data_IF_015379769593
#
_entry.id   IF_015379769593
#
_cell.length_a   1.000
_cell.length_b   1.000
_cell.length_c   1.000
_cell.angle_alpha   90.00
_cell.angle_beta   90.00
_cell.angle_gamma   90.00
#
_symmetry.space_group_name_H-M   'P 1'
#
loop_
_entity.id
_entity.type
_entity.pdbx_description
1 polymer ?
#
# COMPACT_ATOMS: atom_id res chain seq x y z
N UNK A 1 35.63 -10.63 -48.28
CA UNK A 1 34.95 -10.47 -46.56
C UNK A 1 34.65 -9.46 -45.75
N UNK A 2 33.53 -9.08 -45.56
CA UNK A 2 33.20 -8.17 -45.04
C UNK A 2 33.51 -8.00 -43.55
N UNK A 3 33.86 -6.86 -43.35
CA UNK A 3 34.69 -6.41 -41.41
C UNK A 3 33.51 -5.62 -40.82
N UNK A 4 32.39 -6.81 -40.91
CA UNK A 4 30.95 -5.97 -40.06
C UNK A 4 31.08 -6.77 -38.51
N UNK A 5 32.61 -6.73 -38.55
CA UNK A 5 33.17 -7.48 -37.21
C UNK A 5 33.41 -6.97 -35.83
N UNK A 6 33.18 -7.75 -34.79
CA UNK A 6 32.97 -7.63 -33.93
C UNK A 6 32.20 -6.44 -32.52
N UNK A 7 32.38 -5.74 -32.58
CA UNK A 7 31.74 -4.24 -32.35
C UNK A 7 30.50 -4.43 -32.28
N UNK A 8 29.99 -4.52 -33.50
CA UNK A 8 28.04 -4.36 -33.82
C UNK A 8 27.87 -5.25 -32.70
N UNK A 9 28.71 -6.72 -33.10
CA UNK A 9 28.16 -7.97 -32.02
C UNK A 9 28.11 -7.92 -30.73
N UNK A 10 29.24 -7.18 -30.10
CA UNK A 10 29.17 -6.88 -29.16
C UNK A 10 28.27 -6.13 -27.94
N UNK A 11 27.90 -4.98 -28.82
CA UNK A 11 27.66 -3.54 -28.29
C UNK A 11 25.54 -4.25 -28.24
N UNK A 12 25.42 -5.05 -29.05
CA UNK A 12 23.64 -6.20 -29.42
C UNK A 12 23.90 -7.39 -28.56
N UNK A 13 25.19 -8.06 -28.54
CA UNK A 13 25.08 -8.76 -26.80
C UNK A 13 24.78 -8.24 -25.26
N UNK A 14 25.21 -6.92 -25.70
CA UNK A 14 25.42 -6.25 -24.69
C UNK A 14 23.75 -4.86 -23.73
N UNK A 15 23.41 -5.35 -25.04
CA UNK A 15 21.97 -4.55 -25.08
C UNK A 15 21.16 -5.79 -24.96
N UNK A 16 21.53 -6.80 -25.43
CA UNK A 16 20.58 -8.23 -24.72
C UNK A 16 20.50 -8.00 -23.76
N UNK A 17 21.58 -8.49 -22.92
CA UNK A 17 22.28 -8.76 -21.50
C UNK A 17 21.03 -7.44 -20.92
N UNK A 18 21.34 -6.00 -20.78
CA UNK A 18 20.66 -5.67 -20.31
C UNK A 18 19.47 -5.29 -20.07
N UNK A 19 18.75 -5.75 -21.61
CA UNK A 19 17.13 -5.76 -21.88
C UNK A 19 16.75 -6.88 -20.69
N UNK A 20 17.45 -8.27 -20.87
CA UNK A 20 17.08 -9.59 -20.13
C UNK A 20 17.62 -8.94 -18.62
N UNK A 21 18.61 -8.12 -18.13
CA UNK A 21 18.88 -7.81 -16.79
C UNK A 21 17.22 -7.05 -16.48
N UNK A 22 16.47 -5.97 -17.16
CA UNK A 22 15.86 -5.38 -17.31
C UNK A 22 14.15 -6.16 -16.89
N UNK A 23 14.31 -7.26 -17.82
CA UNK A 23 12.77 -8.20 -18.13
C UNK A 23 13.35 -8.81 -16.94
N UNK A 24 14.51 -9.31 -16.84
CA UNK A 24 14.85 -10.11 -15.70
C UNK A 24 14.10 -9.98 -14.13
N UNK A 25 14.40 -8.24 -13.84
CA UNK A 25 14.52 -7.70 -12.74
C UNK A 25 12.66 -7.07 -12.51
N UNK A 26 12.11 -7.22 -13.54
CA UNK A 26 10.70 -6.53 -13.51
C UNK A 26 9.96 -8.48 -13.37
N UNK A 27 10.70 -9.41 -13.46
CA UNK A 27 9.99 -11.03 -13.39
C UNK A 27 10.68 -11.31 -12.01
N UNK A 28 11.90 -10.29 -11.13
CA UNK A 28 12.86 -11.65 -10.37
C UNK A 28 12.34 -11.05 -8.86
N UNK A 29 11.21 -9.88 -8.32
CA UNK A 29 10.73 -10.17 -7.21
C UNK A 29 10.14 -11.45 -6.76
N UNK A 30 9.96 -11.92 -7.39
CA UNK A 30 9.33 -13.77 -7.41
C UNK A 30 8.24 -13.49 -6.87
N UNK A 31 7.28 -12.64 -6.01
CA UNK A 31 6.33 -12.23 -5.34
C UNK A 31 5.01 -12.40 -7.05
N UNK A 32 4.45 -13.08 -6.24
CA UNK A 32 2.98 -13.53 -7.33
C UNK A 32 2.04 -12.18 -6.23
N UNK A 33 0.95 -11.85 -7.37
CA UNK A 33 0.09 -11.25 -6.74
C UNK A 33 -0.80 -11.59 -5.49
N UNK A 34 -0.88 -12.92 -5.22
CA UNK A 34 -1.20 -12.81 -3.66
C UNK A 34 0.03 -12.66 -3.07
N UNK A 35 1.36 -12.98 -2.85
CA UNK A 35 2.09 -12.43 -1.70
C UNK A 35 2.31 -10.58 -1.45
N UNK A 36 1.86 -9.83 -3.18
CA UNK A 36 1.60 -8.63 -2.97
C UNK A 36 0.46 -8.08 -2.06
N UNK A 37 -0.57 -8.74 -2.18
CA UNK A 37 -1.81 -8.79 -1.55
C UNK A 37 -2.05 -8.77 -0.20
N UNK A 38 -0.71 -10.34 0.47
CA UNK A 38 -0.59 -10.24 1.94
C UNK A 38 -0.14 -9.43 2.42
N UNK A 39 1.34 -8.82 1.65
CA UNK A 39 2.01 -7.46 2.35
C UNK A 39 1.26 -6.31 2.34
N UNK A 40 0.52 -6.28 1.43
CA UNK A 40 -0.63 -5.32 1.83
C UNK A 40 -1.78 -5.05 3.08
N UNK A 41 -2.68 -6.59 3.09
CA UNK A 41 -3.01 -6.59 4.07
C UNK A 41 -2.33 -6.61 5.59
N UNK A 42 -1.43 -7.01 5.65
CA UNK A 42 -0.26 -7.20 6.94
C UNK A 42 -0.10 -5.63 7.34
N UNK A 43 0.16 -5.06 6.28
CA UNK A 43 0.48 -3.48 6.64
C UNK A 43 -0.63 -2.39 6.81
N UNK A 44 -2.03 -2.96 6.26
CA UNK A 44 -3.19 -2.58 7.04
C UNK A 44 -3.46 -3.31 8.64
N UNK A 45 -3.59 -3.76 8.55
CA UNK A 45 -3.24 -4.92 10.12
C UNK A 45 -2.57 -4.26 10.84
N UNK A 46 -1.55 -3.84 10.65
CA UNK A 46 -0.63 -2.75 11.51
C UNK A 46 -1.12 -1.39 11.59
N UNK A 47 -1.18 -1.21 10.68
CA UNK A 47 -1.58 0.55 10.81
C UNK A 47 -3.16 0.87 11.79
N UNK A 48 -3.87 -0.28 11.51
CA UNK A 48 -4.92 -0.36 12.22
C UNK A 48 -4.60 -0.49 13.81
N UNK A 49 -3.65 -1.57 13.88
CA UNK A 49 -3.50 -2.20 15.66
C UNK A 49 -3.08 -0.86 16.33
N UNK A 50 -2.24 -0.02 15.31
CA UNK A 50 -1.39 1.69 16.14
C UNK A 50 -2.48 2.54 16.26
N UNK A 51 -3.58 2.88 14.98
CA UNK A 51 -4.52 3.48 15.22
C UNK A 51 -5.29 3.44 15.98
N UNK A 52 -5.95 2.15 15.92
CA UNK A 52 -6.95 2.01 17.46
C UNK A 52 -6.18 2.16 18.66
N UNK A 53 -5.07 2.07 19.17
CA UNK A 53 -4.40 2.24 20.29
C UNK A 53 -3.59 3.31 20.87
N UNK A 54 -4.30 4.17 19.55
CA UNK A 54 -3.19 5.92 20.04
C UNK A 54 -1.96 6.41 19.72
N UNK A 55 -1.45 4.93 19.06
CA UNK A 55 -0.33 4.83 19.14
C UNK A 55 0.06 6.08 18.11
N UNK A 56 0.46 7.11 18.54
CA UNK A 56 0.89 8.13 17.43
C UNK A 56 2.25 8.28 17.04
N UNK A 57 2.90 7.70 17.61
CA UNK A 57 4.39 7.66 17.14
C UNK A 57 4.75 6.00 16.52
N UNK A 58 3.95 5.23 16.97
CA UNK A 58 3.98 4.01 16.12
C UNK A 58 3.62 4.60 14.39
N UNK A 59 2.64 5.17 14.46
CA UNK A 59 1.81 5.45 13.13
C UNK A 59 2.65 6.42 11.98
N UNK A 60 3.13 7.40 12.91
CA UNK A 60 4.40 7.70 12.70
C UNK A 60 5.66 7.45 11.82
N UNK A 61 5.79 6.53 12.43
CA UNK A 61 7.08 5.58 12.27
C UNK A 61 6.86 4.79 10.72
N UNK A 62 5.39 4.07 10.46
CA UNK A 62 4.97 3.38 10.05
C UNK A 62 4.84 3.86 8.60
N UNK A 63 3.97 5.41 8.86
CA UNK A 63 3.96 6.21 7.50
C UNK A 63 5.35 6.57 7.01
N UNK A 64 6.24 6.69 7.80
CA UNK A 64 7.97 7.04 7.10
C UNK A 64 7.90 8.72 6.76
N UNK A 65 9.13 9.36 6.52
CA UNK A 65 9.56 10.47 6.09
C UNK A 65 8.19 11.61 4.64
N UNK A 66 8.74 10.48 3.84
CA UNK A 66 7.65 10.31 2.43
C UNK A 66 6.31 10.78 2.33
N UNK A 67 5.72 10.48 3.39
CA UNK A 67 4.37 11.07 3.94
C UNK A 67 4.11 12.09 4.18
N UNK A 68 4.71 12.59 4.74
CA UNK A 68 5.03 14.16 5.19
C UNK A 68 5.86 15.16 4.32
N UNK A 69 6.45 14.91 3.33
CA UNK A 69 7.08 15.75 2.95
C UNK A 69 6.53 17.05 1.92
N UNK A 70 5.47 16.98 1.88
CA UNK A 70 4.08 17.96 1.54
C UNK A 70 3.57 18.59 2.10
N UNK A 71 3.61 18.41 3.53
CA UNK A 71 2.95 19.20 4.77
C UNK A 71 3.75 20.47 5.07
N UNK A 72 3.27 21.46 4.17
CA UNK A 72 3.81 23.33 4.68
C UNK A 72 2.49 23.70 6.16
N UNK A 73 1.85 23.01 6.13
CA UNK A 73 0.97 23.30 7.19
C UNK A 73 0.75 22.44 8.65
N UNK A 74 1.23 21.43 8.61
CA UNK A 74 0.90 20.65 9.89
C UNK A 74 2.32 19.49 10.33
N UNK A 75 2.50 19.90 11.79
CA UNK A 75 3.37 18.83 11.88
C UNK A 75 2.57 17.52 11.33
N UNK A 76 3.80 16.45 11.70
CA UNK A 76 3.58 14.90 11.58
C UNK A 76 2.75 14.45 12.61
N UNK A 77 2.64 14.91 14.03
CA UNK A 77 2.07 14.80 14.98
C UNK A 77 1.05 15.25 14.96
N UNK A 78 0.34 16.53 14.64
CA UNK A 78 -1.11 17.11 14.41
C UNK A 78 -1.35 16.03 13.34
N UNK A 79 -0.90 16.16 12.17
CA UNK A 79 -1.49 14.89 11.27
C UNK A 79 -2.24 13.52 11.42
N UNK A 80 -1.12 13.20 12.23
CA UNK A 80 -1.15 12.01 12.57
C UNK A 80 -2.47 11.54 13.92
N UNK A 81 -2.40 12.56 14.97
CA UNK A 81 -3.49 12.87 15.95
C UNK A 81 -4.27 12.40 15.52
N UNK A 82 -5.09 13.11 14.18
CA UNK A 82 -6.34 13.60 13.52
C UNK A 82 -6.79 12.41 13.05
N UNK A 83 -5.55 11.32 12.74
CA UNK A 83 -5.97 9.99 11.82
C UNK A 83 -5.42 8.90 12.90
N UNK A 84 -5.62 9.47 14.03
CA UNK A 84 -6.00 7.98 14.85
C UNK A 84 -6.73 8.37 16.03
N UNK A 85 -7.41 9.62 16.09
CA UNK A 85 -8.62 9.90 16.89
C UNK A 85 -9.90 9.86 16.30
N UNK A 86 -9.96 9.71 14.86
CA UNK A 86 -10.68 9.27 14.10
C UNK A 86 -11.21 7.70 14.48
N UNK A 87 -10.59 6.76 15.49
CA UNK A 87 -10.72 5.49 15.95
C UNK A 87 -11.94 5.30 17.33
N UNK A 88 -12.77 5.12 17.70
CA UNK A 88 -13.62 5.73 18.61
C UNK A 88 -12.82 4.63 19.54
N UNK A 89 -12.89 5.51 20.89
CA UNK A 89 -12.38 4.33 22.33
C UNK A 89 -13.63 4.08 23.31
N UNK A 90 -13.75 3.25 23.58
CA UNK A 90 -14.73 2.69 24.23
C UNK A 90 -14.21 2.76 25.95
N UNK A 91 -15.16 3.19 26.76
CA UNK A 91 -14.48 3.07 28.46
C UNK A 91 -14.16 1.76 28.52
N UNK A 92 -15.21 0.78 28.19
CA UNK A 92 -15.01 -0.39 28.82
C UNK A 92 -14.37 -1.72 27.61
N UNK A 93 -13.27 -1.25 26.76
CA UNK A 93 -13.04 -1.77 25.76
C UNK A 93 -11.35 -1.95 26.36
N UNK A 94 -10.97 -3.01 27.29
CA UNK A 94 -10.21 -3.09 28.14
C UNK A 94 -9.32 -3.73 26.99
N UNK A 95 -9.83 -4.35 25.67
CA UNK A 95 -9.19 -5.23 24.75
C UNK A 95 -9.24 -5.07 23.85
N UNK A 96 -9.38 -4.19 22.93
CA UNK A 96 -9.89 -3.30 22.00
C UNK A 96 -9.74 -4.69 20.61
N UNK A 97 -10.88 -5.26 21.11
CA UNK A 97 -11.33 -6.92 19.73
C UNK A 97 -11.13 -5.62 18.64
N UNK A 98 -11.02 -5.88 17.47
CA UNK A 98 -11.33 -5.20 15.93
C UNK A 98 -11.22 -6.09 15.00
N UNK A 99 -11.78 -6.79 14.08
CA UNK A 99 -12.14 -7.12 12.87
C UNK A 99 -12.07 -6.27 11.75
N UNK A 100 -10.73 -6.71 10.76
CA UNK A 100 -10.81 -5.93 9.56
C UNK A 100 -11.12 -6.54 8.92
N UNK A 101 -12.10 -6.10 7.51
CA UNK A 101 -12.83 -6.59 6.26
C UNK A 101 -12.39 -5.66 5.49
N UNK A 102 -11.40 -5.99 4.23
CA UNK A 102 -11.34 -6.02 3.23
C UNK A 102 -12.56 -5.94 1.87
N UNK A 103 -12.73 -4.90 1.80
CA UNK A 103 -13.51 -4.47 0.69
C UNK A 103 -13.28 -4.87 -1.00
N UNK A 104 -12.02 -3.98 -1.34
CA UNK A 104 -11.12 -4.84 -1.93
C UNK A 104 -9.89 -3.85 -2.41
N UNK A 105 -8.82 -4.69 -2.98
CA UNK A 105 -6.91 -4.01 -3.12
C UNK A 105 -7.17 -3.75 -4.68
N UNK A 106 -6.81 -2.81 -5.11
CA UNK A 106 -6.88 -1.97 -6.58
C UNK A 106 -5.61 -1.85 -6.58
N UNK A 107 -5.10 -2.54 -7.85
CA UNK A 107 -3.76 -2.63 -8.33
C UNK A 107 -3.79 -1.39 -9.46
N UNK A 108 -2.97 -0.76 -9.52
CA UNK A 108 -2.34 0.31 -10.83
C UNK A 108 -2.09 -1.22 -11.97
N UNK A 109 -1.73 -0.83 -13.34
CA UNK A 109 -1.33 -1.79 -14.46
C UNK A 109 -0.39 -2.63 -13.98
N UNK A 110 0.96 -1.65 -13.28
CA UNK A 110 2.00 -2.06 -13.46
C UNK A 110 2.51 -2.20 -11.86
N UNK A 111 1.57 -2.63 -11.28
CA UNK A 111 1.28 -2.84 -9.49
C UNK A 111 2.68 -2.54 -8.69
N UNK A 112 2.99 -1.24 -9.33
CA UNK A 112 4.08 -0.70 -8.37
C UNK A 112 2.84 0.76 -7.20
N UNK A 113 1.65 0.68 -8.17
CA UNK A 113 0.29 1.03 -6.58
C UNK A 113 -0.77 0.76 -6.53
N UNK A 114 -1.13 0.74 -5.36
CA UNK A 114 -2.52 0.21 -5.04
C UNK A 114 -3.51 1.12 -4.17
N UNK A 115 -4.79 1.01 -4.26
CA UNK A 115 -5.38 1.24 -3.10
C UNK A 115 -5.97 0.37 -2.12
N UNK A 116 -5.93 0.00 -0.65
CA UNK A 116 -6.46 -1.20 -0.35
C UNK A 116 -7.73 0.10 0.33
N UNK A 117 -8.82 -0.79 0.23
CA UNK A 117 -10.49 -0.32 1.00
C UNK A 117 -10.76 -1.38 2.04
N UNK A 118 -11.08 -0.67 2.94
CA UNK A 118 -11.12 -2.22 3.84
C UNK A 118 -11.97 -1.20 5.47
N UNK A 119 -12.93 -2.11 5.98
CA UNK A 119 -13.71 -1.57 6.98
C UNK A 119 -13.15 -2.29 8.48
N UNK A 120 -13.20 -1.63 9.36
CA UNK A 120 -12.84 -1.84 10.90
C UNK A 120 -14.12 -2.01 11.49
N UNK A 121 -14.31 -2.81 12.53
CA UNK A 121 -15.52 -3.22 12.87
C UNK A 121 -14.72 -3.61 14.27
N UNK A 122 -15.63 -3.28 15.80
CA UNK A 122 -15.44 -3.78 16.89
C UNK A 122 -16.76 -3.51 17.39
N UNK A 123 -16.97 -3.82 18.43
CA UNK A 123 -18.36 -4.04 18.98
C UNK A 123 -18.95 -2.73 19.70
N UNK A 124 -17.82 -1.99 19.63
CA UNK A 124 -18.43 -0.23 19.87
C UNK A 124 -18.63 0.46 18.34
N UNK A 125 -18.24 0.54 17.60
CA UNK A 125 -17.77 0.99 16.03
C UNK A 125 -17.61 0.25 14.88
N UNK A 126 -18.00 0.95 13.79
CA UNK A 126 -17.47 0.68 12.27
C UNK A 126 -16.71 2.22 11.84
N UNK A 127 -16.41 2.00 10.89
CA UNK A 127 -15.59 2.56 10.14
C UNK A 127 -14.45 2.48 8.97
N UNK A 128 -14.74 3.23 7.77
CA UNK A 128 -14.41 2.16 6.44
C UNK A 128 -13.00 3.64 6.27
N UNK A 129 -12.01 2.76 6.18
CA UNK A 129 -10.98 3.78 5.28
C UNK A 129 -10.32 3.31 4.41
N UNK A 130 -9.58 4.06 3.86
CA UNK A 130 -8.75 3.72 2.12
C UNK A 130 -7.12 3.96 2.78
N UNK A 131 -5.57 3.21 1.86
CA UNK A 131 -4.39 3.69 1.96
C UNK A 131 -4.15 3.29 0.83
N UNK A 132 -3.38 4.44 0.08
CA UNK A 132 -2.82 4.34 -0.88
C UNK A 132 -1.79 4.03 -1.37
N UNK A 133 -1.28 3.68 -1.79
CA UNK A 133 0.18 2.67 -1.40
C UNK A 133 0.98 3.17 -2.48
N UNK A 134 2.71 2.82 -2.18
CA UNK A 134 3.57 2.76 -3.69
C UNK A 134 4.64 1.75 -3.33
N UNK A 135 4.49 1.16 -4.19
CA UNK A 135 5.71 -0.09 -4.07
C UNK A 135 7.39 0.82 -4.13
N UNK A 136 8.10 0.51 -3.33
CA UNK A 136 9.27 1.17 -3.50
C UNK A 136 10.49 0.57 -2.84
N UNK A 137 11.25 0.18 -3.44
CA UNK A 137 12.62 -0.96 -2.44
C UNK A 137 12.14 -2.00 -1.93
N UNK A 138 10.87 -2.82 -2.75
CA UNK A 138 10.70 -4.25 -2.48
C UNK A 138 9.94 -4.20 -1.59
N UNK A 139 8.95 -2.91 -1.00
CA UNK A 139 7.91 -2.91 -0.04
C UNK A 139 6.91 -2.08 -0.38
N UNK A 140 5.80 -2.47 0.34
CA UNK A 140 4.83 -1.34 0.24
C UNK A 140 4.77 -0.12 0.94
N UNK A 141 4.65 0.81 0.59
CA UNK A 141 4.40 2.03 1.17
C UNK A 141 3.59 2.79 1.31
N UNK A 142 2.79 3.33 2.86
CA UNK A 142 1.82 4.36 2.56
C UNK A 142 1.93 6.07 2.29
N UNK A 143 1.50 6.23 1.12
CA UNK A 143 1.86 7.54 0.75
C UNK A 143 0.21 8.26 1.13
N UNK A 144 -1.13 7.50 0.91
CA UNK A 144 -2.28 8.36 2.02
C UNK A 144 -3.24 7.56 2.75
N UNK A 145 -3.59 8.19 3.64
CA UNK A 145 -4.67 7.34 4.26
C UNK A 145 -5.86 8.19 4.54
N UNK A 146 -6.66 7.98 3.85
CA UNK A 146 -8.37 9.11 3.85
C UNK A 146 -9.41 7.92 4.61
N UNK A 147 -10.58 8.48 5.13
CA UNK A 147 -11.34 8.27 5.38
C UNK A 147 -12.66 8.24 4.51
N UNK A 148 -13.49 6.82 4.33
CA UNK A 148 -14.44 6.57 3.94
C UNK A 148 -15.76 7.21 3.83
N UNK A 149 -16.27 7.77 3.39
CA UNK A 149 -17.46 8.03 4.05
C UNK A 149 -18.77 7.37 3.43
N UNK A 150 -19.89 6.88 4.44
CA UNK A 150 -20.72 5.76 3.72
C UNK A 150 -21.57 5.81 2.73
N UNK A 151 -21.37 7.15 1.82
CA UNK A 151 -21.69 6.88 0.38
C UNK A 151 -20.98 5.93 -0.43
N UNK A 152 -20.03 5.94 0.00
CA UNK A 152 -18.70 5.34 -0.98
C UNK A 152 -18.77 3.57 -0.75
N UNK A 153 -20.07 3.58 -0.32
CA UNK A 153 -20.64 2.00 -0.28
C UNK A 153 -21.29 1.40 -1.70
N UNK A 154 -21.71 2.47 -1.81
CA UNK A 154 -22.43 2.40 -3.15
C UNK A 154 -22.03 2.26 -4.49
N UNK A 155 -20.31 1.95 -4.90
CA UNK A 155 -19.66 1.61 -6.42
C UNK A 155 -18.79 1.37 -6.42
N UNK A 156 -18.51 0.44 -5.37
CA UNK A 156 -17.31 -0.87 -6.14
C UNK A 156 -18.40 -1.92 -6.69
N UNK A 157 -18.35 -1.58 -8.44
CA UNK A 157 -18.48 -2.77 -9.33
C UNK A 157 -17.25 -3.90 -9.40
N UNK A 158 -17.27 -4.96 -8.61
CA UNK A 158 -16.64 -5.94 -9.27
C UNK A 158 -16.27 -6.23 -10.60
N UNK A 159 -15.46 -5.46 -11.32
CA UNK A 159 -15.27 -6.07 -12.74
C UNK A 159 -13.96 -7.35 -12.46
N UNK A 160 -14.64 -8.46 -11.87
CA UNK A 160 -13.89 -9.36 -12.11
C UNK A 160 -13.05 -9.57 -13.50
N UNK A 161 -11.92 -8.81 -13.68
CA UNK A 161 -11.16 -9.27 -15.07
C UNK A 161 -9.64 -9.73 -14.65
N UNK A 162 -9.92 -11.00 -14.26
CA UNK A 162 -8.44 -11.92 -14.08
C UNK A 162 -9.05 -12.69 -15.42
N UNK A 163 -8.24 -12.52 -16.31
CA UNK A 163 -8.42 -13.47 -17.63
C UNK A 163 -7.17 -14.09 -17.66
N UNK A 164 -7.39 -15.26 -17.62
CA UNK A 164 -5.95 -16.57 -16.68
C UNK A 164 -5.45 -16.78 -18.63
#
# INVERSE_FOLDING_TARGET
MKKTNRITVLLTLLALVIISFLVGTLKSTGQTTANLRDDIENLVENYVSLAAKKDVDGVIKLLGTEFFEDSTYFSPQDKVEKLVNKYPQHPDDTNQTYWIYFKTIMFNHDKTEATAYFAVFSRWFELSDYLDLEYKSGKWKIVDVGRMDDSWTGKITIDNVFEY
#
